data_IF_468655739079
#
_entry.id   IF_468655739079
#
_cell.length_a   1.000
_cell.length_b   1.000
_cell.length_c   1.000
_cell.angle_alpha   90.00
_cell.angle_beta   90.00
_cell.angle_gamma   90.00
#
_symmetry.space_group_name_H-M   'P 1'
#
loop_
_entity.id
_entity.type
_entity.pdbx_description
1 polymer ?
#
# COMPACT_ATOMS: atom_id res chain seq x y z
N UNK A 1 12.78 -50.34 3.93
CA UNK A 1 11.74 -49.55 4.16
C UNK A 1 11.37 -48.07 4.72
N UNK A 2 12.01 -47.82 5.54
CA UNK A 2 12.15 -46.26 6.07
C UNK A 2 12.07 -45.20 4.93
N UNK A 3 13.22 -45.57 4.29
CA UNK A 3 13.52 -44.16 3.18
C UNK A 3 12.60 -43.57 2.50
N UNK A 4 11.64 -44.87 2.19
CA UNK A 4 10.23 -44.58 1.03
C UNK A 4 8.93 -44.02 1.86
N UNK A 5 9.12 -44.09 3.26
CA UNK A 5 8.05 -43.36 4.07
C UNK A 5 8.53 -42.21 4.15
N UNK A 6 9.67 -41.50 4.46
CA UNK A 6 10.38 -40.25 4.56
C UNK A 6 10.09 -39.29 3.45
N UNK A 7 10.31 -39.93 2.34
CA UNK A 7 10.36 -38.99 0.98
C UNK A 7 9.41 -37.77 0.68
N UNK A 8 8.25 -37.88 1.52
CA UNK A 8 7.13 -36.71 1.22
C UNK A 8 7.87 -35.33 2.73
N UNK A 9 8.64 -35.89 3.21
CA UNK A 9 9.46 -34.36 4.40
C UNK A 9 10.29 -34.06 3.60
N UNK A 10 11.08 -34.73 2.50
CA UNK A 10 12.29 -34.50 1.95
C UNK A 10 11.66 -33.38 0.98
N UNK A 11 10.21 -33.56 0.16
CA UNK A 11 10.01 -32.72 -0.66
C UNK A 11 9.18 -31.84 0.05
N UNK A 12 8.70 -31.56 1.43
CA UNK A 12 7.99 -30.34 1.83
C UNK A 12 9.58 -29.46 2.11
N UNK A 13 10.60 -30.07 2.53
CA UNK A 13 12.01 -29.47 3.15
C UNK A 13 12.26 -28.50 1.99
N UNK A 14 12.84 -29.47 0.86
CA UNK A 14 13.30 -28.64 -0.53
C UNK A 14 12.53 -27.67 -0.75
N UNK A 15 11.33 -27.63 -0.98
CA UNK A 15 10.42 -26.52 -1.22
C UNK A 15 9.85 -25.37 -0.31
N UNK A 16 10.40 -25.44 0.89
CA UNK A 16 10.27 -24.61 2.09
C UNK A 16 11.94 -24.16 1.54
N UNK A 17 12.94 -24.64 1.20
CA UNK A 17 14.52 -23.96 0.96
C UNK A 17 14.61 -23.12 -0.37
N UNK A 18 13.07 -23.90 -1.43
CA UNK A 18 13.23 -22.53 -2.56
C UNK A 18 12.48 -21.40 -2.16
N UNK A 19 11.64 -21.50 -1.64
CA UNK A 19 10.73 -20.86 -1.06
C UNK A 19 11.67 -19.82 -0.07
N UNK A 20 11.85 -19.80 0.85
CA UNK A 20 13.31 -19.25 1.63
C UNK A 20 14.04 -18.45 0.69
N UNK A 21 14.34 -18.84 -0.79
CA UNK A 21 15.31 -18.77 -1.64
C UNK A 21 14.42 -17.36 -2.35
N UNK A 22 13.07 -17.32 -2.46
CA UNK A 22 12.17 -15.76 -2.64
C UNK A 22 11.40 -16.50 -4.27
N UNK A 23 11.01 -17.72 -4.36
CA UNK A 23 10.64 -18.93 -5.02
C UNK A 23 8.74 -18.76 -4.28
N UNK A 24 7.96 -17.98 -4.22
CA UNK A 24 6.80 -17.99 -3.27
C UNK A 24 5.64 -18.49 -3.79
N UNK A 25 5.93 -18.31 -5.62
CA UNK A 25 4.71 -19.29 -6.44
C UNK A 25 4.39 -20.38 -6.23
N UNK A 26 5.56 -21.27 -5.57
CA UNK A 26 6.16 -22.76 -5.85
C UNK A 26 4.54 -23.23 -4.64
N UNK A 27 4.11 -24.14 -4.82
CA UNK A 27 3.01 -25.28 -3.96
C UNK A 27 3.67 -26.45 -3.55
N UNK A 28 3.43 -26.89 -2.42
CA UNK A 28 3.56 -28.82 -2.56
C UNK A 28 2.66 -29.40 -2.75
N UNK A 29 3.13 -29.94 -3.77
CA UNK A 29 1.96 -30.96 -4.35
C UNK A 29 1.56 -32.01 -2.96
N UNK A 30 0.49 -31.29 -2.86
CA UNK A 30 -0.09 -32.64 -2.21
C UNK A 30 -0.33 -34.12 -2.08
N UNK A 31 -0.16 -34.96 -1.56
CA UNK A 31 -0.26 -35.76 -1.27
C UNK A 31 -1.86 -36.53 -1.48
N UNK A 32 -2.16 -37.30 -2.23
CA UNK A 32 -4.13 -37.90 -1.92
C UNK A 32 -4.56 -38.78 -0.49
N UNK A 33 -3.52 -38.60 0.16
CA UNK A 33 -3.34 -39.24 1.53
C UNK A 33 -4.33 -38.07 2.44
N UNK A 34 -5.09 -38.60 3.32
CA UNK A 34 -5.63 -37.62 3.96
C UNK A 34 -4.85 -38.25 5.74
N UNK A 35 -3.53 -38.32 5.41
CA UNK A 35 -3.02 -38.43 6.96
C UNK A 35 -1.93 -37.54 7.21
N UNK A 36 -1.16 -37.26 8.70
CA UNK A 36 -0.57 -36.67 9.11
C UNK A 36 0.60 -35.63 8.12
N UNK A 37 0.70 -35.95 7.07
CA UNK A 37 1.78 -35.35 6.21
C UNK A 37 0.46 -34.59 5.16
N UNK A 38 -0.21 -35.26 4.33
CA UNK A 38 -1.08 -34.34 4.04
C UNK A 38 -1.68 -33.19 4.59
N UNK A 39 -1.80 -33.26 6.41
CA UNK A 39 -1.97 -32.30 6.75
C UNK A 39 -1.02 -30.83 7.09
N UNK A 40 -0.01 -31.42 7.12
CA UNK A 40 1.57 -30.93 7.38
C UNK A 40 1.45 -29.88 5.96
N UNK A 41 1.61 -30.84 4.93
CA UNK A 41 1.50 -29.81 3.55
C UNK A 41 0.86 -29.17 3.27
N UNK A 42 -1.09 -28.80 3.30
CA UNK A 42 -1.93 -28.21 3.51
C UNK A 42 -1.79 -26.74 4.43
N UNK A 43 -1.54 -26.94 5.88
CA UNK A 43 -0.17 -26.10 6.83
C UNK A 43 0.21 -25.17 5.93
N UNK A 44 1.56 -25.74 5.61
CA UNK A 44 2.61 -25.23 5.09
C UNK A 44 2.11 -24.44 3.70
N UNK A 45 1.18 -25.09 2.51
CA UNK A 45 0.64 -24.29 1.83
C UNK A 45 -0.40 -23.07 1.82
N UNK A 46 -1.23 -22.96 3.03
CA UNK A 46 -1.32 -22.02 3.27
C UNK A 46 -0.49 -20.79 4.28
N UNK A 47 -0.10 -21.04 5.15
CA UNK A 47 1.17 -20.38 5.25
C UNK A 47 1.98 -19.46 3.75
N UNK A 48 2.37 -20.47 2.88
CA UNK A 48 2.98 -20.05 1.70
C UNK A 48 2.18 -19.11 1.10
N UNK A 49 1.00 -19.39 1.12
CA UNK A 49 -0.09 -18.55 0.21
C UNK A 49 -0.23 -17.33 1.01
N UNK A 50 -0.37 -16.79 2.19
CA UNK A 50 -0.06 -16.01 3.32
C UNK A 50 1.11 -14.99 3.07
N UNK A 51 1.94 -15.77 3.12
CA UNK A 51 3.44 -14.99 2.56
C UNK A 51 3.28 -14.51 1.18
N UNK A 52 2.99 -15.01 0.34
CA UNK A 52 3.03 -14.63 -1.40
C UNK A 52 1.51 -13.17 -1.56
N UNK A 53 1.00 -13.44 -0.68
CA UNK A 53 -0.18 -11.98 -0.53
C UNK A 53 0.45 -11.09 0.10
N UNK A 54 0.92 -10.97 1.22
CA UNK A 54 1.98 -10.14 2.12
C UNK A 54 2.95 -9.71 1.41
N UNK A 55 4.11 -10.45 0.35
CA UNK A 55 4.70 -10.28 -0.31
C UNK A 55 4.40 -9.14 -1.79
N UNK A 56 3.14 -9.81 -2.40
CA UNK A 56 2.70 -9.22 -3.29
C UNK A 56 1.84 -7.75 -3.05
N UNK A 57 1.44 -7.55 -1.60
CA UNK A 57 0.96 -6.19 -0.86
C UNK A 57 2.10 -5.32 -0.85
N UNK A 58 3.13 -5.77 -0.25
CA UNK A 58 4.17 -5.05 -0.09
C UNK A 58 4.83 -4.45 -1.25
N UNK A 59 5.04 -5.03 -2.42
CA UNK A 59 5.58 -4.69 -3.98
C UNK A 59 4.57 -3.46 -4.39
N UNK A 60 3.35 -3.77 -4.16
CA UNK A 60 2.57 -2.88 -4.85
C UNK A 60 2.51 -1.66 -4.31
N UNK A 61 2.19 -1.71 -3.27
CA UNK A 61 2.59 -0.26 -1.77
C UNK A 61 3.64 0.52 -2.15
N UNK A 62 4.47 -0.47 -2.24
CA UNK A 62 5.81 0.40 -2.66
C UNK A 62 6.20 0.69 -4.23
N UNK A 63 5.55 -0.14 -4.84
CA UNK A 63 5.50 0.69 -6.72
C UNK A 63 4.66 2.15 -6.66
N UNK A 64 3.29 1.90 -5.77
CA UNK A 64 2.25 2.72 -5.56
C UNK A 64 2.99 4.45 -5.34
N UNK A 65 3.70 3.73 -4.02
CA UNK A 65 3.96 4.94 -2.96
C UNK A 65 5.75 5.79 -3.81
N UNK A 66 5.88 5.01 -4.57
CA UNK A 66 7.13 5.09 -5.39
C UNK A 66 7.09 6.46 -6.84
N UNK A 67 5.68 5.72 -7.16
CA UNK A 67 5.27 6.71 -8.60
C UNK A 67 4.87 7.87 -7.77
N UNK A 68 3.71 7.71 -6.94
CA UNK A 68 3.17 9.54 -6.29
C UNK A 68 3.64 9.88 -5.54
N UNK A 69 4.74 9.60 -5.06
CA UNK A 69 5.89 10.57 -4.81
C UNK A 69 6.90 10.98 -5.65
N UNK A 70 7.23 10.64 -6.93
CA UNK A 70 8.17 10.81 -7.74
C UNK A 70 7.67 12.12 -8.71
N UNK A 71 6.22 11.82 -8.45
CA UNK A 71 5.79 13.57 -9.67
C UNK A 71 5.54 14.50 -8.70
N UNK A 72 5.37 14.61 -7.23
CA UNK A 72 5.91 16.02 -6.56
C UNK A 72 7.00 16.34 -6.69
N UNK A 73 7.77 15.44 -6.80
CA UNK A 73 9.48 15.75 -6.51
C UNK A 73 9.85 16.06 -7.99
N UNK A 74 9.40 15.60 -8.85
CA UNK A 74 10.22 16.07 -10.24
C UNK A 74 9.33 17.20 -10.66
N UNK A 75 8.11 17.82 -9.68
CA UNK A 75 8.01 19.00 -10.33
C UNK A 75 8.67 20.50 -9.04
N UNK A 76 8.58 19.78 -8.24
CA UNK A 76 9.69 20.90 -7.09
C UNK A 76 11.08 20.99 -7.73
N UNK A 77 11.29 19.95 -8.04
CA UNK A 77 12.68 20.04 -8.82
C UNK A 77 12.76 20.54 -9.93
N UNK A 78 12.09 20.82 -11.00
CA UNK A 78 11.84 21.29 -12.01
C UNK A 78 11.81 22.71 -11.91
N UNK A 79 10.92 23.65 -11.16
CA UNK A 79 10.59 24.42 -10.41
C UNK A 79 11.80 25.31 -9.64
N UNK A 80 12.47 24.85 -8.71
CA UNK A 80 13.73 24.79 -8.40
C UNK A 80 15.13 25.02 -9.25
N UNK A 81 15.16 24.58 -9.87
CA UNK A 81 16.13 24.28 -11.00
C UNK A 81 15.61 25.50 -12.23
N UNK A 82 14.40 25.98 -12.81
CA UNK A 82 13.95 26.66 -13.68
C UNK A 82 14.13 28.59 -12.66
N UNK A 83 14.04 28.43 -11.36
CA UNK A 83 14.50 29.37 -10.87
C UNK A 83 15.79 29.95 -10.75
N UNK A 84 16.50 28.99 -10.26
CA UNK A 84 17.73 29.07 -10.07
C UNK A 84 18.89 29.59 -11.51
N UNK A 85 18.50 29.23 -12.28
CA UNK A 85 19.02 29.19 -14.05
C UNK A 85 19.65 30.58 -13.83
N UNK A 86 18.84 31.59 -13.66
CA UNK A 86 19.36 33.14 -13.93
C UNK A 86 18.88 33.64 -12.51
N UNK A 87 18.98 34.82 -12.25
CA UNK A 87 18.42 36.14 -11.04
C UNK A 87 16.93 36.09 -12.03
N UNK A 88 16.10 36.19 -10.78
CA UNK A 88 14.78 36.27 -10.74
C UNK A 88 13.88 37.52 -10.28
N UNK A 89 12.96 37.80 -9.66
CA UNK A 89 12.04 38.55 -9.27
C UNK A 89 11.71 38.11 -7.77
N UNK A 90 11.85 38.50 -6.80
CA UNK A 90 11.25 38.23 -5.42
C UNK A 90 9.95 37.73 -5.45
N UNK A 91 9.62 37.96 -5.79
CA UNK A 91 7.66 37.48 -6.59
C UNK A 91 7.84 36.27 -7.21
N UNK A 92 8.97 35.71 -7.93
CA UNK A 92 9.26 34.57 -8.92
C UNK A 92 9.61 33.64 -7.71
N UNK A 93 10.76 33.90 -7.06
CA UNK A 93 10.96 33.20 -5.88
C UNK A 93 10.09 32.83 -5.36
N UNK A 94 9.15 33.62 -4.95
CA UNK A 94 8.02 32.99 -3.42
C UNK A 94 7.23 32.22 -4.48
N UNK A 95 6.95 32.72 -5.52
CA UNK A 95 5.76 31.65 -5.91
C UNK A 95 6.28 30.36 -6.17
N UNK A 96 7.36 29.81 -6.81
CA UNK A 96 8.25 28.77 -6.56
C UNK A 96 7.82 28.02 -5.04
N UNK A 97 8.21 29.06 -4.13
CA UNK A 97 8.68 28.55 -2.42
C UNK A 97 7.13 28.02 -2.06
N UNK A 98 6.15 29.03 -2.64
CA UNK A 98 4.22 28.67 -2.48
C UNK A 98 4.01 27.63 -2.85
N UNK A 99 4.60 27.13 -4.33
CA UNK A 99 3.87 26.08 -5.18
C UNK A 99 5.28 24.84 -4.46
N UNK A 100 6.28 24.73 -4.25
CA UNK A 100 7.27 24.04 -3.67
C UNK A 100 5.87 23.00 -2.13
N UNK A 101 5.80 24.52 -1.62
CA UNK A 101 5.14 23.81 -0.26
C UNK A 101 3.61 23.52 -0.37
N UNK A 102 3.02 23.58 -1.34
CA UNK A 102 1.80 23.17 -1.76
C UNK A 102 2.37 21.60 -2.17
N UNK A 103 3.67 21.30 -2.90
CA UNK A 103 3.64 19.65 -3.08
C UNK A 103 4.08 18.91 -2.12
N UNK A 104 4.62 19.82 -0.97
CA UNK A 104 5.34 19.09 0.10
C UNK A 104 3.64 18.67 0.69
N UNK A 105 2.66 19.79 1.33
CA UNK A 105 1.64 19.12 1.56
C UNK A 105 0.60 17.87 0.85
N UNK A 106 0.78 18.11 -0.66
CA UNK A 106 0.51 16.60 -1.07
C UNK A 106 1.20 15.43 -0.58
N UNK A 107 2.82 15.87 -0.68
CA UNK A 107 3.39 14.07 -0.41
C UNK A 107 3.61 14.24 1.32
N UNK A 108 3.01 14.36 2.12
CA UNK A 108 2.38 14.29 3.75
C UNK A 108 1.17 13.80 3.76
N UNK A 109 0.58 14.20 2.72
CA UNK A 109 -0.68 13.30 2.40
C UNK A 109 -0.90 11.84 2.19
N UNK A 110 0.02 11.72 1.44
CA UNK A 110 0.30 10.22 0.41
C UNK A 110 0.81 9.31 1.42
N UNK A 111 1.98 10.19 2.19
CA UNK A 111 2.28 9.36 3.46
C UNK A 111 1.12 8.60 4.28
N UNK A 112 0.29 9.67 4.90
CA UNK A 112 -0.45 9.31 5.70
C UNK A 112 -1.65 8.24 5.31
N UNK A 113 -2.01 8.64 4.03
CA UNK A 113 -2.85 7.59 3.26
C UNK A 113 -2.23 6.07 3.20
N UNK A 114 -1.11 6.42 2.62
CA UNK A 114 -0.26 4.53 2.57
C UNK A 114 0.15 3.99 3.74
N UNK A 115 0.15 4.78 5.12
CA UNK A 115 0.23 4.61 6.61
C UNK A 115 -1.03 4.10 6.67
N UNK A 116 -2.20 4.78 6.68
CA UNK A 116 -3.49 4.53 7.08
C UNK A 116 -3.75 2.78 6.56
N UNK A 117 -3.79 2.58 5.02
CA UNK A 117 -3.95 1.57 4.17
C UNK A 117 -3.03 0.62 4.27
N UNK A 118 -2.06 0.54 5.30
CA UNK A 118 -1.27 -0.30 5.55
C UNK A 118 -1.51 -0.82 6.93
N UNK A 119 -1.91 0.36 8.26
CA UNK A 119 -2.33 -0.47 8.91
C UNK A 119 -4.25 -0.57 8.86
N UNK A 120 -5.00 -0.59 7.83
CA UNK A 120 -6.45 -1.39 7.43
C UNK A 120 -5.76 -2.60 7.40
N UNK A 121 -4.84 -2.97 6.02
CA UNK A 121 -4.57 -4.20 5.36
C UNK A 121 -3.89 -5.26 6.98
N UNK A 122 -3.17 -4.76 7.85
CA UNK A 122 -2.92 -5.22 8.98
C UNK A 122 -3.87 -5.58 10.02
N UNK A 123 -5.72 -5.41 9.51
CA UNK A 123 -6.49 -5.92 10.21
C UNK A 123 -6.41 -5.05 11.57
N UNK A 124 -5.56 -3.69 11.39
CA UNK A 124 -5.19 -2.60 13.40
C UNK A 124 -5.97 -1.66 13.10
N UNK A 125 -6.85 -1.42 11.95
CA UNK A 125 -7.65 -0.11 11.66
C UNK A 125 -9.26 -1.20 12.31
N UNK A 126 -9.64 -0.97 13.32
CA UNK A 126 -11.42 -0.85 14.04
C UNK A 126 -12.22 -0.28 13.76
N UNK A 127 -12.90 -0.81 12.99
CA UNK A 127 -14.01 0.32 12.72
C UNK A 127 -15.14 0.42 13.30
N UNK A 128 -15.23 1.07 14.21
CA UNK A 128 -16.59 1.38 15.77
C UNK A 128 -18.05 1.36 14.34
N UNK A 129 -18.78 0.95 14.46
CA UNK A 129 -20.13 0.65 13.86
C UNK A 129 -20.97 1.05 15.04
N UNK A 130 -21.52 2.26 14.67
CA UNK A 130 -22.83 2.51 15.72
C UNK A 130 -23.48 3.38 14.77
N UNK A 131 -25.30 3.73 14.96
CA UNK A 131 -25.97 3.69 14.24
C UNK A 131 -25.40 5.46 14.12
N UNK A 132 -25.75 5.96 12.43
CA UNK A 132 -25.79 7.21 13.07
C UNK A 132 -26.82 7.92 11.78
N UNK A 133 -27.29 9.17 12.34
CA UNK A 133 -28.50 10.26 12.05
C UNK A 133 -28.33 10.58 10.21
N UNK A 134 -28.20 9.73 9.50
CA UNK A 134 -28.38 10.25 7.87
C UNK A 134 -28.32 11.78 7.64
N UNK A 135 -29.63 12.39 8.14
CA UNK A 135 -29.95 13.49 7.55
C UNK A 135 -28.81 14.37 8.22
N UNK A 136 -28.54 14.24 9.61
CA UNK A 136 -27.45 14.97 10.48
C UNK A 136 -25.93 15.19 9.50
N UNK A 137 -25.69 14.01 9.48
CA UNK A 137 -24.51 14.08 8.65
C UNK A 137 -24.17 14.36 7.24
N UNK A 138 -25.16 14.09 6.36
CA UNK A 138 -25.73 15.01 5.17
C UNK A 138 -25.95 16.38 4.93
N UNK A 139 -26.44 16.63 6.22
CA UNK A 139 -26.56 18.18 6.42
C UNK A 139 -25.00 18.67 6.65
N UNK A 140 -24.19 17.71 7.44
CA UNK A 140 -22.84 18.84 7.80
C UNK A 140 -21.97 18.66 6.54
N UNK A 141 -21.95 17.84 5.80
CA UNK A 141 -21.10 17.21 4.50
C UNK A 141 -21.86 18.60 3.49
N UNK A 142 -23.00 18.46 3.31
CA UNK A 142 -23.12 19.56 2.38
C UNK A 142 -23.22 20.84 3.01
N UNK A 143 -22.78 21.49 3.88
CA UNK A 143 -22.38 22.66 4.55
C UNK A 143 -20.54 22.62 4.56
N UNK A 144 -19.51 21.49 4.73
CA UNK A 144 -18.64 21.73 4.19
C UNK A 144 -18.31 21.87 2.67
N UNK A 145 -19.00 20.82 1.63
CA UNK A 145 -19.14 20.85 0.29
C UNK A 145 -19.52 22.68 -0.22
N UNK A 146 -20.35 22.97 0.33
CA UNK A 146 -20.93 24.57 0.01
C UNK A 146 -19.43 25.48 0.40
N UNK A 147 -18.59 24.93 0.99
CA UNK A 147 -17.17 26.04 1.34
C UNK A 147 -16.57 26.07 0.29
N UNK A 148 -15.85 24.51 -0.30
CA UNK A 148 -15.14 24.45 -1.07
C UNK A 148 -15.83 24.64 -2.27
N UNK A 149 -16.91 24.83 -2.26
CA UNK A 149 -17.40 24.45 -3.82
C UNK A 149 -17.89 26.28 -4.25
N UNK A 150 -17.65 26.88 -3.11
CA UNK A 150 -17.69 28.34 -3.39
C UNK A 150 -16.60 29.08 -3.66
N UNK A 151 -15.25 28.75 -3.83
CA UNK A 151 -13.77 28.82 -4.29
C UNK A 151 -13.65 28.24 -5.39
N UNK A 152 -14.29 27.52 -6.12
CA UNK A 152 -14.62 26.93 -7.46
C UNK A 152 -15.59 27.26 -7.98
N UNK A 153 -16.71 28.11 -7.71
CA UNK A 153 -17.66 28.41 -8.40
C UNK A 153 -19.03 27.46 -9.25
N UNK A 154 -18.62 26.47 -8.14
CA UNK A 154 -19.59 25.13 -8.45
C UNK A 154 -21.45 25.13 -7.44
N UNK A 155 -22.06 24.91 -8.40
CA UNK A 155 -23.15 24.68 -7.08
C UNK A 155 -23.29 23.19 -7.19
N UNK A 156 -23.60 23.03 -5.22
CA UNK A 156 -23.53 21.82 -4.52
C UNK A 156 -24.48 21.74 -3.40
#
# INVERSE_FOLDING_TARGET
MAGRALRPVDKITLAAQRIAAGDLSQRLSMPAAHDEIGRLAATFNNMIGRLDTSFRQIRQFTSDASHELRTPLTVMKGETDLVLRRPRSLDDYKSVLESNLEEIDRMTRIVDELLFLSRADMGEVRVESLPVAMESLVEDIHRQAKLLAQDRNIEV
#
